data_IF_437481673712
#
_entry.id   IF_437481673712
#
_cell.length_a   1.000
_cell.length_b   1.000
_cell.length_c   1.000
_cell.angle_alpha   90.00
_cell.angle_beta   90.00
_cell.angle_gamma   90.00
#
_symmetry.space_group_name_H-M   'P 1'
#
loop_
_entity.id
_entity.type
_entity.pdbx_description
1 polymer ?
#
# COMPACT_ATOMS: atom_id res chain seq x y z
N UNK A 1 28.33 -88.26 -49.29
CA UNK A 1 28.12 -86.80 -49.14
C UNK A 1 27.18 -86.78 -47.58
N UNK A 2 27.70 -86.25 -46.67
CA UNK A 2 27.19 -86.09 -45.21
C UNK A 2 26.54 -84.88 -44.91
N UNK A 3 25.98 -83.82 -44.82
CA UNK A 3 26.06 -82.74 -44.35
C UNK A 3 25.81 -82.79 -42.55
N UNK A 4 26.94 -82.51 -42.18
CA UNK A 4 26.26 -82.00 -40.73
C UNK A 4 26.05 -80.72 -40.84
N UNK A 5 24.85 -80.07 -40.26
CA UNK A 5 24.10 -78.86 -39.93
C UNK A 5 24.38 -78.53 -38.79
N UNK A 6 25.74 -77.95 -38.62
CA UNK A 6 26.00 -77.06 -37.31
C UNK A 6 24.97 -76.50 -36.79
N UNK A 7 24.20 -76.30 -35.95
CA UNK A 7 23.21 -75.48 -35.52
C UNK A 7 23.94 -74.89 -34.46
N UNK A 8 24.30 -73.61 -34.56
CA UNK A 8 25.09 -72.38 -33.58
C UNK A 8 23.62 -71.88 -33.08
N UNK A 9 23.40 -72.22 -31.61
CA UNK A 9 22.92 -71.96 -30.58
C UNK A 9 23.40 -69.87 -29.99
N UNK A 10 22.70 -69.13 -30.56
CA UNK A 10 22.70 -67.88 -30.65
C UNK A 10 22.24 -67.81 -28.50
N UNK A 11 23.22 -67.33 -27.97
CA UNK A 11 23.40 -66.98 -26.51
C UNK A 11 22.85 -65.32 -26.17
N UNK A 12 21.48 -65.22 -26.44
CA UNK A 12 20.95 -63.91 -26.19
C UNK A 12 21.45 -63.40 -24.55
N UNK A 13 22.04 -62.61 -24.67
CA UNK A 13 22.09 -62.19 -23.25
C UNK A 13 20.65 -60.49 -22.97
N UNK A 14 20.50 -60.88 -21.39
CA UNK A 14 18.88 -59.76 -21.69
C UNK A 14 19.49 -58.93 -20.45
N UNK A 15 19.73 -57.78 -20.79
CA UNK A 15 20.25 -56.92 -20.03
C UNK A 15 18.94 -56.22 -19.40
N UNK A 16 18.79 -56.04 -17.92
CA UNK A 16 17.82 -55.88 -17.44
C UNK A 16 18.06 -54.54 -16.71
N UNK A 17 17.54 -53.46 -17.28
CA UNK A 17 17.88 -51.84 -17.01
C UNK A 17 16.97 -51.31 -15.85
N UNK A 18 17.02 -51.35 -14.47
CA UNK A 18 16.69 -50.84 -13.36
C UNK A 18 16.24 -49.43 -13.50
N UNK A 19 15.02 -48.61 -13.75
CA UNK A 19 15.31 -47.27 -13.60
C UNK A 19 14.20 -47.52 -12.38
N UNK A 20 15.48 -46.34 -11.49
CA UNK A 20 14.92 -46.25 -10.31
C UNK A 20 13.86 -44.79 -10.04
N UNK A 21 12.93 -44.55 -9.88
CA UNK A 21 11.92 -43.17 -10.38
C UNK A 21 11.65 -42.67 -8.65
N UNK A 22 12.58 -41.87 -7.98
CA UNK A 22 12.18 -41.19 -6.59
C UNK A 22 11.19 -39.90 -7.58
N UNK A 23 10.34 -40.44 -6.24
CA UNK A 23 9.09 -39.55 -6.31
C UNK A 23 9.37 -38.89 -4.92
N UNK A 24 9.61 -37.32 -5.13
CA UNK A 24 9.58 -36.72 -3.82
C UNK A 24 8.23 -36.27 -3.56
N UNK A 25 7.61 -36.49 -2.27
CA UNK A 25 6.55 -35.98 -1.88
C UNK A 25 6.87 -34.59 -1.28
N UNK A 26 6.64 -33.36 -1.65
CA UNK A 26 6.96 -32.37 -1.04
C UNK A 26 5.37 -32.15 -0.47
N UNK A 27 5.94 -32.13 0.92
CA UNK A 27 4.13 -31.78 1.80
C UNK A 27 3.98 -29.86 1.37
N UNK A 28 2.81 -29.66 1.04
CA UNK A 28 2.77 -28.43 0.83
C UNK A 28 2.23 -27.89 1.97
N UNK A 29 2.39 -26.44 2.28
CA UNK A 29 2.25 -25.91 3.72
C UNK A 29 0.83 -25.51 3.73
N UNK A 30 0.43 -25.57 5.08
CA UNK A 30 -1.10 -24.86 5.03
C UNK A 30 -1.59 -23.60 4.92
N UNK A 31 -2.01 -23.06 3.57
CA UNK A 31 -3.17 -22.34 3.00
C UNK A 31 -2.92 -21.24 4.46
N UNK A 32 -2.68 -19.67 4.64
CA UNK A 32 -3.27 -18.83 5.58
C UNK A 32 -4.20 -17.97 5.00
N UNK A 33 -4.45 -17.83 4.14
CA UNK A 33 -5.11 -16.95 3.44
C UNK A 33 -4.78 -15.54 3.56
N UNK A 34 -5.66 -14.13 3.50
CA UNK A 34 -5.60 -12.98 3.27
C UNK A 34 -4.76 -12.44 4.77
N UNK A 35 -3.63 -11.51 4.69
CA UNK A 35 -3.34 -10.88 5.89
C UNK A 35 -3.17 -9.58 5.50
N UNK A 36 -4.71 -8.99 5.50
CA UNK A 36 -4.57 -7.41 5.23
C UNK A 36 -3.87 -6.56 6.37
N UNK A 37 -3.26 -5.03 6.16
CA UNK A 37 -3.34 -3.83 6.40
C UNK A 37 -3.20 -3.00 6.22
N UNK A 38 -3.89 -1.81 6.57
CA UNK A 38 -4.50 -0.20 5.88
C UNK A 38 -3.58 0.73 6.82
N UNK A 39 -3.28 1.64 5.99
CA UNK A 39 -2.51 2.61 6.30
C UNK A 39 -3.02 4.12 5.67
N UNK A 40 -3.03 5.11 5.69
CA UNK A 40 -3.29 6.12 5.29
C UNK A 40 -2.38 7.45 5.67
N UNK A 41 -1.87 8.24 4.57
CA UNK A 41 -0.91 8.70 4.29
C UNK A 41 -1.40 10.78 4.06
N UNK A 42 -1.27 11.51 4.22
CA UNK A 42 -1.50 12.92 3.99
C UNK A 42 -1.16 12.99 2.93
N UNK A 43 -1.66 13.58 1.43
CA UNK A 43 -1.03 13.84 0.25
C UNK A 43 -1.57 15.03 -0.24
N UNK A 44 -0.84 16.09 0.57
CA UNK A 44 -0.93 17.17 0.07
C UNK A 44 -1.03 18.04 -1.13
N UNK A 45 -0.13 17.33 -2.23
CA UNK A 45 0.20 17.87 -3.50
C UNK A 45 -0.55 17.58 -4.33
N UNK A 46 -1.53 16.22 -4.01
CA UNK A 46 -2.47 15.87 -4.73
C UNK A 46 -3.96 16.02 -4.36
N UNK A 47 -4.12 16.81 -2.86
CA UNK A 47 -5.57 17.45 -2.21
C UNK A 47 -6.09 16.11 -1.58
N UNK A 48 -5.46 15.21 -1.06
CA UNK A 48 -5.99 14.23 -0.40
C UNK A 48 -5.46 13.35 0.53
N UNK A 49 -6.12 12.00 0.88
CA UNK A 49 -5.56 11.00 1.84
C UNK A 49 -4.87 10.37 1.19
N UNK A 50 -3.45 9.23 0.73
CA UNK A 50 -3.27 8.02 0.33
C UNK A 50 -4.13 7.09 1.23
N UNK A 51 -4.65 6.39 1.25
CA UNK A 51 -4.90 4.83 1.73
C UNK A 51 -4.17 3.50 1.27
N UNK A 52 -3.35 3.09 2.11
CA UNK A 52 -2.65 2.22 1.03
C UNK A 52 -3.44 0.49 2.19
N UNK A 53 -3.73 -0.23 1.45
CA UNK A 53 -4.02 -1.58 1.21
C UNK A 53 -3.05 -2.19 1.09
N UNK A 54 -2.27 -3.56 2.45
CA UNK A 54 -1.33 -4.60 1.72
C UNK A 54 -1.82 -5.92 2.49
N UNK A 55 -1.26 -6.75 1.88
CA UNK A 55 -1.68 -8.02 1.89
C UNK A 55 -0.26 -8.96 2.35
N UNK A 56 0.28 -9.28 3.52
CA UNK A 56 1.00 -9.86 3.82
C UNK A 56 0.92 -11.54 4.32
N UNK A 57 -0.32 -11.57 3.57
CA UNK A 57 -0.96 -13.51 3.04
C UNK A 57 -0.48 -13.95 1.92
N UNK A 58 -1.13 -15.14 1.41
CA UNK A 58 -0.86 -16.38 0.51
C UNK A 58 -1.72 -15.96 -0.22
N UNK A 59 -3.24 -15.45 -0.19
CA UNK A 59 -4.11 -15.35 -1.04
C UNK A 59 -4.37 -13.96 -1.01
N UNK A 60 -5.60 -13.47 -2.66
CA UNK A 60 -5.43 -12.88 -3.04
C UNK A 60 -6.96 -11.61 -1.61
N UNK A 61 -6.64 -10.45 -1.54
CA UNK A 61 -7.26 -9.69 -0.51
C UNK A 61 -8.21 -8.57 -1.62
N UNK A 62 -9.35 -9.01 -1.60
CA UNK A 62 -9.88 -7.60 -1.97
C UNK A 62 -10.78 -6.90 -0.98
N UNK A 63 -10.79 -5.86 -1.39
CA UNK A 63 -11.26 -4.59 -0.54
C UNK A 63 -12.18 -3.41 -1.07
N UNK A 64 -12.79 -2.71 -0.26
CA UNK A 64 -13.69 -1.75 -0.72
C UNK A 64 -13.57 -0.29 0.03
N UNK A 65 -13.49 0.83 -0.53
CA UNK A 65 -12.72 2.15 -0.19
C UNK A 65 -13.52 2.86 -0.93
N UNK A 66 -13.93 4.11 -0.26
CA UNK A 66 -15.05 5.15 -0.40
C UNK A 66 -15.89 4.80 -2.08
N UNK A 67 -16.40 3.76 -1.75
CA UNK A 67 -17.11 2.82 -3.05
C UNK A 67 -16.31 2.43 -4.15
N UNK A 68 -15.23 2.54 -4.56
CA UNK A 68 -14.01 1.77 -5.27
C UNK A 68 -13.70 0.10 -4.43
N UNK A 69 -13.79 -0.57 -5.67
CA UNK A 69 -13.89 -2.13 -4.94
C UNK A 69 -11.70 -2.55 -5.95
N UNK A 70 -10.73 -3.17 -4.75
CA UNK A 70 -9.82 -3.78 -5.56
C UNK A 70 -9.35 -4.19 -4.99
N UNK A 71 -8.18 -5.21 -5.71
CA UNK A 71 -7.89 -6.54 -5.00
C UNK A 71 -6.27 -6.38 -4.93
N UNK A 72 -5.84 -6.74 -4.07
CA UNK A 72 -4.39 -6.98 -3.82
C UNK A 72 -3.79 -8.39 -3.82
N UNK A 73 -2.95 -8.45 -4.46
CA UNK A 73 -1.97 -10.14 -4.76
C UNK A 73 -1.29 -10.37 -3.22
N UNK A 74 -0.64 -11.35 -2.82
CA UNK A 74 -0.40 -11.76 -2.04
C UNK A 74 1.16 -10.87 -2.22
N UNK A 75 1.94 -10.55 -0.71
CA UNK A 75 3.23 -10.01 -0.55
C UNK A 75 2.86 -8.08 -1.59
N UNK A 76 1.93 -7.82 -1.66
CA UNK A 76 1.89 -6.48 -2.51
C UNK A 76 1.02 -5.72 -1.81
N UNK A 77 0.61 -4.09 -2.36
CA UNK A 77 -0.11 -3.42 -1.90
C UNK A 77 -1.01 -2.60 -2.96
N UNK A 78 -2.04 -2.13 -2.62
CA UNK A 78 -2.25 -0.92 -3.10
C UNK A 78 -3.07 0.29 -2.48
N UNK A 79 -2.47 1.51 -3.28
CA UNK A 79 -2.81 2.46 -2.72
C UNK A 79 -3.97 3.43 -3.74
N UNK A 80 -4.70 4.15 -3.25
CA UNK A 80 -6.17 4.80 -3.67
C UNK A 80 -6.01 5.95 -2.79
N UNK A 81 -5.97 6.91 -3.54
CA UNK A 81 -5.82 8.62 -3.48
C UNK A 81 -7.74 8.84 -2.95
N UNK A 82 -8.20 9.06 -1.81
CA UNK A 82 -9.33 9.79 -1.04
C UNK A 82 -9.22 10.91 -1.14
N UNK A 83 -9.85 12.05 -1.71
CA UNK A 83 -9.93 13.30 -1.99
C UNK A 83 -10.36 14.21 -0.59
N UNK A 84 -9.71 14.57 -0.16
CA UNK A 84 -9.99 15.41 1.19
C UNK A 84 -9.18 16.78 0.90
N UNK A 85 -10.40 18.05 1.40
CA UNK A 85 -9.79 19.49 1.51
C UNK A 85 -8.82 19.59 2.52
N UNK A 86 -7.98 20.84 2.42
CA UNK A 86 -7.23 20.86 3.38
C UNK A 86 -8.09 21.27 4.76
N UNK A 87 -7.31 21.04 5.85
CA UNK A 87 -8.08 20.95 7.41
C UNK A 87 -9.11 19.97 7.40
N UNK A 88 -9.72 19.51 6.54
CA UNK A 88 -11.44 18.72 7.08
C UNK A 88 -10.99 17.33 7.28
N UNK A 89 -12.14 16.75 8.51
CA UNK A 89 -12.03 15.91 9.04
C UNK A 89 -12.36 14.52 8.18
N UNK A 90 -11.59 13.86 8.30
CA UNK A 90 -11.79 12.22 7.29
C UNK A 90 -11.87 10.77 8.37
N UNK A 91 -12.93 10.22 7.65
CA UNK A 91 -13.38 8.74 8.56
C UNK A 91 -13.08 7.86 7.09
N UNK A 92 -12.28 7.05 6.89
CA UNK A 92 -12.41 5.75 6.29
C UNK A 92 -13.07 4.91 6.38
N UNK A 93 -13.06 3.95 5.84
CA UNK A 93 -13.51 2.57 5.96
C UNK A 93 -13.40 1.97 5.10
N UNK A 94 -12.45 0.93 5.55
CA UNK A 94 -11.87 -0.28 4.20
C UNK A 94 -12.36 -1.46 4.68
N UNK A 95 -13.44 -2.03 3.85
CA UNK A 95 -13.86 -3.47 4.19
C UNK A 95 -13.55 -4.48 3.14
N UNK A 96 -13.39 -5.80 3.85
CA UNK A 96 -13.30 -6.74 3.20
C UNK A 96 -13.63 -8.27 3.36
N UNK A 97 -13.40 -9.24 3.08
CA UNK A 97 -13.75 -10.41 2.76
C UNK A 97 -13.96 -11.15 4.44
N UNK A 98 -14.46 -11.80 4.90
CA UNK A 98 -14.36 -12.44 6.28
C UNK A 98 -14.75 -11.19 7.78
N UNK A 99 -15.72 -10.86 6.65
CA UNK A 99 -15.57 -9.39 8.13
C UNK A 99 -14.48 -8.44 8.21
N UNK A 100 -13.61 -8.32 7.33
CA UNK A 100 -12.82 -7.26 7.32
C UNK A 100 -12.87 -5.94 7.54
N UNK A 101 -12.70 -5.50 8.50
CA UNK A 101 -13.09 -4.31 8.34
C UNK A 101 -11.96 -3.00 9.61
N UNK A 102 -11.62 -1.60 9.04
CA UNK A 102 -10.37 -0.93 9.35
C UNK A 102 -11.28 0.05 9.26
N UNK A 103 -11.02 0.90 10.31
CA UNK A 103 -11.17 2.48 9.91
C UNK A 103 -10.14 2.69 10.68
N UNK A 104 -9.92 4.07 9.11
CA UNK A 104 -8.43 5.07 9.46
C UNK A 104 -9.30 6.81 9.40
N UNK A 105 -8.67 7.35 10.30
CA UNK A 105 -9.42 8.57 10.50
C UNK A 105 -8.14 9.72 11.03
N UNK A 106 -8.47 10.95 10.06
CA UNK A 106 -7.47 11.83 11.00
C UNK A 106 -8.20 13.55 10.32
N UNK A 107 -7.43 14.23 10.29
CA UNK A 107 -7.70 16.18 9.41
C UNK A 107 -6.92 15.97 8.86
N UNK A 108 -6.78 16.31 7.02
CA UNK A 108 -6.06 16.56 6.35
C UNK A 108 -5.12 18.11 6.57
N UNK A 109 -4.28 18.04 7.04
CA UNK A 109 -3.09 19.34 7.78
C UNK A 109 -1.99 19.29 6.63
N UNK A 110 -2.13 20.27 5.93
CA UNK A 110 -0.68 20.79 4.37
C UNK A 110 -0.33 21.71 5.09
N UNK A 111 -0.29 22.33 6.35
CA UNK A 111 0.91 23.49 6.82
C UNK A 111 1.89 22.89 7.22
N UNK A 112 2.74 23.27 6.37
CA UNK A 112 4.53 22.95 5.81
C UNK A 112 4.48 21.94 6.91
N UNK A 113 4.58 20.54 6.28
CA UNK A 113 4.77 19.39 6.86
C UNK A 113 6.24 19.21 7.78
N UNK A 114 5.93 19.03 8.73
CA UNK A 114 6.66 18.29 9.76
C UNK A 114 6.74 16.84 9.46
N UNK A 115 8.16 16.18 9.43
CA UNK A 115 8.30 14.70 8.50
C UNK A 115 7.12 14.14 9.59
N UNK A 116 6.22 13.24 8.73
CA UNK A 116 5.58 12.20 9.71
C UNK A 116 6.45 11.24 10.85
N UNK A 117 5.44 11.75 11.84
CA UNK A 117 5.79 10.45 13.01
C UNK A 117 5.74 8.94 12.44
N UNK A 118 6.78 8.10 12.36
CA UNK A 118 6.78 6.53 12.11
C UNK A 118 5.95 5.85 13.33
N UNK A 119 5.33 4.68 12.38
CA UNK A 119 4.68 3.82 13.60
C UNK A 119 4.83 3.81 15.22
N UNK A 120 3.89 4.52 16.08
CA UNK A 120 3.78 4.56 17.45
C UNK A 120 3.02 3.31 17.36
N UNK A 121 3.36 2.54 18.68
CA UNK A 121 2.34 1.32 19.14
C UNK A 121 1.06 1.87 20.01
N UNK A 122 0.07 1.18 20.07
CA UNK A 122 -0.82 1.55 20.56
C UNK A 122 -0.70 1.19 22.39
N UNK A 123 -1.34 2.43 23.12
CA UNK A 123 -1.21 2.32 24.52
C UNK A 123 -2.25 1.49 25.05
N UNK A 124 -1.58 0.65 25.54
CA UNK A 124 -2.65 -0.40 26.49
C UNK A 124 -2.82 0.81 27.60
N UNK A 125 -4.29 0.72 28.21
CA UNK A 125 -4.84 1.19 29.03
C UNK A 125 -4.86 0.65 30.45
N UNK A 126 -3.57 1.18 31.57
CA UNK A 126 -3.35 0.81 32.92
C UNK A 126 -3.42 2.17 34.04
N UNK A 127 -4.26 2.16 34.87
CA UNK A 127 -4.87 2.45 36.13
C UNK A 127 -3.65 3.27 36.40
N UNK A 128 -4.02 4.57 37.18
CA UNK A 128 -3.97 5.41 38.60
C UNK A 128 -2.36 5.30 39.64
N UNK A 129 -1.59 6.71 39.38
CA UNK A 129 -2.01 7.45 40.37
C UNK A 129 -1.47 8.54 40.69
N UNK A 130 -2.18 9.31 41.63
CA UNK A 130 -2.61 10.70 41.52
C UNK A 130 -1.28 11.26 42.60
N UNK A 131 -1.25 12.66 42.31
CA UNK A 131 -1.06 13.63 43.37
C UNK A 131 0.25 14.55 43.09
N UNK A 132 0.02 15.62 43.07
CA UNK A 132 -1.11 17.00 43.83
C UNK A 132 -0.62 18.00 43.05
N UNK A 133 -1.74 19.17 42.97
CA UNK A 133 -1.52 20.37 43.43
C UNK A 133 -1.23 21.33 42.47
N UNK A 134 -1.13 22.06 41.35
CA UNK A 134 -1.60 23.55 41.18
C UNK A 134 0.08 24.40 41.67
N UNK A 135 -0.09 26.10 41.00
CA UNK A 135 -0.16 25.72 40.02
C UNK A 135 1.12 27.64 40.44
N UNK A 136 1.79 27.63 38.87
CA UNK A 136 2.06 29.59 38.87
C UNK A 136 3.54 30.10 39.61
N UNK A 137 4.33 30.56 38.39
CA UNK A 137 4.83 31.69 38.15
C UNK A 137 6.45 31.85 38.49
N UNK A 138 7.10 32.04 37.22
CA UNK A 138 8.31 32.55 36.96
C UNK A 138 7.97 34.02 35.75
N UNK A 139 7.71 34.80 35.86
CA UNK A 139 7.83 36.34 35.13
C UNK A 139 9.58 36.57 35.16
N UNK A 140 10.01 37.73 33.93
CA UNK A 140 10.81 37.25 33.19
C UNK A 140 12.43 38.12 33.66
N UNK A 141 13.48 37.90 33.36
CA UNK A 141 14.41 39.16 33.14
C UNK A 141 15.19 39.01 31.74
N UNK A 142 14.94 39.72 30.89
CA UNK A 142 16.00 40.51 30.11
C UNK A 142 17.30 40.69 30.37
N UNK A 143 18.05 39.73 28.85
CA UNK A 143 19.09 40.47 28.40
C UNK A 143 20.31 40.75 27.16
N UNK A 144 19.73 41.07 26.40
CA UNK A 144 20.83 41.75 25.41
C UNK A 144 21.97 40.72 25.21
N UNK A 145 22.42 40.70 23.76
CA UNK A 145 22.33 41.59 22.58
C UNK A 145 23.02 41.31 21.45
N UNK A 146 23.03 41.71 20.19
CA UNK A 146 23.85 42.16 19.31
C UNK A 146 24.59 40.56 18.57
N UNK A 147 23.83 40.41 17.19
CA UNK A 147 23.62 41.13 16.00
C UNK A 147 25.53 40.43 15.02
N UNK A 148 25.06 40.00 13.91
CA UNK A 148 26.33 40.06 12.91
C UNK A 148 26.31 38.42 12.47
N UNK A 149 25.96 38.41 11.35
CA UNK A 149 25.78 39.21 9.66
C UNK A 149 26.82 38.47 8.58
N UNK A 150 26.60 38.34 7.80
CA UNK A 150 27.35 38.17 6.48
C UNK A 150 27.72 36.61 5.64
N UNK A 151 27.17 36.88 4.15
CA UNK A 151 27.55 36.33 3.15
C UNK A 151 26.69 35.29 2.33
N UNK A 152 25.69 35.16 1.60
CA UNK A 152 26.27 35.42 0.03
C UNK A 152 26.57 34.13 -0.69
N UNK A 153 26.00 33.91 -1.35
CA UNK A 153 26.46 33.19 -2.38
C UNK A 153 25.22 31.84 -3.66
N UNK A 154 24.92 32.54 -4.52
CA UNK A 154 24.62 31.95 -5.72
C UNK A 154 23.95 30.58 -5.73
N UNK A 155 22.74 30.29 -6.59
CA UNK A 155 22.01 29.85 -8.26
C UNK A 155 22.29 28.70 -7.85
N UNK A 156 21.82 27.68 -9.01
CA UNK A 156 21.42 27.75 -10.39
C UNK A 156 20.06 26.94 -10.30
N UNK A 157 19.34 27.37 -11.26
CA UNK A 157 18.27 26.60 -12.36
C UNK A 157 17.71 25.20 -12.14
N UNK A 158 16.43 25.37 -12.08
CA UNK A 158 15.49 23.60 -12.25
C UNK A 158 14.48 24.06 -12.85
N UNK A 159 13.78 24.56 -14.09
CA UNK A 159 13.07 24.57 -14.53
C UNK A 159 12.74 23.14 -15.40
N UNK A 160 12.24 22.50 -15.10
CA UNK A 160 11.02 21.11 -15.37
C UNK A 160 10.19 21.26 -15.96
N UNK A 161 9.03 21.87 -16.56
CA UNK A 161 7.59 22.27 -17.24
C UNK A 161 7.96 20.80 -17.88
N UNK A 162 6.82 19.75 -17.32
CA UNK A 162 6.05 18.64 -18.73
C UNK A 162 4.94 18.22 -17.34
N UNK A 163 4.06 18.69 -17.77
CA UNK A 163 2.81 17.93 -17.99
C UNK A 163 1.37 18.85 -17.96
N UNK A 164 1.39 19.50 -18.22
CA UNK A 164 0.34 20.44 -19.13
C UNK A 164 -0.41 19.64 -20.13
N UNK A 165 -1.34 18.23 -20.17
CA UNK A 165 -1.81 18.08 -21.41
C UNK A 165 -2.82 17.41 -20.61
N UNK A 166 -3.60 17.10 -19.86
CA UNK A 166 -4.93 16.67 -19.05
C UNK A 166 -5.64 17.89 -18.31
N UNK A 167 -5.92 18.50 -19.34
CA UNK A 167 -7.33 19.78 -19.06
C UNK A 167 -8.29 19.33 -20.16
N UNK A 168 -7.78 18.90 -20.68
CA UNK A 168 -8.99 19.01 -22.20
C UNK A 168 -9.71 18.02 -22.11
N UNK A 169 -9.92 16.92 -21.95
CA UNK A 169 -10.60 15.64 -21.69
C UNK A 169 -11.52 15.36 -20.92
N UNK A 170 -10.98 15.92 -19.59
CA UNK A 170 -12.46 15.55 -18.47
C UNK A 170 -13.70 16.60 -18.64
N UNK A 171 -13.52 17.72 -19.59
CA UNK A 171 -14.50 18.79 -19.79
C UNK A 171 -15.43 17.53 -20.51
N UNK A 172 -15.03 17.32 -21.28
CA UNK A 172 -15.69 16.66 -22.53
C UNK A 172 -17.06 15.27 -22.20
N UNK A 173 -16.49 14.69 -21.12
CA UNK A 173 -17.18 13.36 -20.22
C UNK A 173 -18.52 13.62 -19.38
N UNK A 174 -17.87 15.04 -18.75
CA UNK A 174 -19.10 15.63 -17.57
C UNK A 174 -19.93 16.22 -18.67
N UNK A 175 -19.38 17.06 -19.86
CA UNK A 175 -20.71 17.48 -20.89
C UNK A 175 -21.45 16.35 -21.59
N UNK A 176 -20.94 15.51 -21.95
CA UNK A 176 -21.98 14.11 -22.65
C UNK A 176 -22.73 13.51 -21.51
N UNK A 177 -22.87 13.42 -20.24
CA UNK A 177 -23.54 13.07 -19.29
C UNK A 177 -24.46 13.89 -19.25
N UNK A 178 -24.32 14.89 -18.48
CA UNK A 178 -25.38 16.06 -18.54
C UNK A 178 -26.61 16.15 -19.48
N UNK A 179 -25.80 16.23 -20.97
CA UNK A 179 -26.39 16.01 -22.02
C UNK A 179 -27.24 14.79 -22.38
N UNK A 180 -27.13 13.71 -21.97
CA UNK A 180 -27.81 12.30 -22.07
C UNK A 180 -28.90 12.26 -21.45
N UNK A 181 -28.76 12.89 -19.85
CA UNK A 181 -29.78 12.89 -18.80
C UNK A 181 -30.72 13.63 -18.98
N UNK A 182 -30.57 14.91 -19.89
CA UNK A 182 -31.46 15.88 -20.11
C UNK A 182 -31.99 15.02 -21.62
N UNK A 183 -31.60 14.74 -22.38
CA UNK A 183 -32.72 14.09 -23.23
C UNK A 183 -33.90 12.71 -23.12
N UNK A 184 -33.49 12.29 -21.77
CA UNK A 184 -34.39 11.16 -21.20
C UNK A 184 -35.58 11.59 -20.77
N UNK A 185 -35.41 13.26 -20.23
CA UNK A 185 -36.32 13.31 -19.13
C UNK A 185 -37.32 14.27 -20.11
N UNK A 186 -37.06 14.14 -21.22
CA UNK A 186 -38.36 15.33 -22.02
C UNK A 186 -39.05 14.10 -23.63
#
# INVERSE_FOLDING_TARGET
MRHASKRSAARWAVALATVSTVAGTGAALPAKGPTPSVAAVDDCARGGVDVTASNGGDAPFTFRLAGVSAAVAPGRSRTILVPVADRQSYRFTVLGPGGFRQDVSGVLNCATASPSPSLSPSPTPGANRAAGSRPATVTPRDAVAERGGGGRRFAIAGVTDLDSLITGTVLVLLGAMLFVVRRIGL
#
